data_IF_535990094430
#
_entry.id   IF_535990094430
#
_cell.length_a   1.000
_cell.length_b   1.000
_cell.length_c   1.000
_cell.angle_alpha   90.00
_cell.angle_beta   90.00
_cell.angle_gamma   90.00
#
_symmetry.space_group_name_H-M   'P 1'
#
loop_
_entity.id
_entity.type
_entity.pdbx_description
1 polymer ?
#
# COMPACT_ATOMS: atom_id res chain seq x y z
N UNK A 1 -28.19 20.68 -3.72
CA UNK A 1 -27.30 21.14 -3.02
C UNK A 1 -27.23 19.40 -2.22
N UNK A 2 -25.87 19.60 -1.60
CA UNK A 2 -25.83 18.66 -0.36
C UNK A 2 -26.04 19.73 1.19
N UNK A 3 -27.25 19.00 1.60
CA UNK A 3 -27.74 19.56 2.71
C UNK A 3 -27.36 18.73 3.27
N UNK A 4 -26.20 18.94 4.62
CA UNK A 4 -25.52 17.82 5.57
C UNK A 4 -24.15 18.99 5.82
N UNK A 5 -23.95 19.12 6.87
CA UNK A 5 -22.41 19.39 7.77
C UNK A 5 -21.64 18.12 7.20
N UNK A 6 -20.90 18.36 5.81
CA UNK A 6 -19.60 17.44 5.58
C UNK A 6 -18.48 17.86 6.39
N UNK A 7 -18.30 16.12 7.19
CA UNK A 7 -17.35 16.48 8.25
C UNK A 7 -15.99 15.68 8.08
N UNK A 8 -16.18 14.83 6.67
CA UNK A 8 -15.50 13.58 6.32
C UNK A 8 -15.81 13.52 4.97
N UNK A 9 -13.91 13.42 4.33
CA UNK A 9 -14.16 13.09 2.71
C UNK A 9 -13.20 12.53 2.57
N UNK A 10 -13.50 10.65 1.79
CA UNK A 10 -12.35 9.72 1.29
C UNK A 10 -12.26 10.12 -0.33
N UNK A 11 -10.81 10.32 0.01
CA UNK A 11 -10.59 10.23 -1.02
C UNK A 11 -8.97 9.40 -1.38
N UNK A 12 -8.97 9.39 -3.03
CA UNK A 12 -7.45 8.57 -3.53
C UNK A 12 -6.61 9.30 -3.25
N UNK A 13 -5.32 8.34 -3.82
CA UNK A 13 -3.79 8.74 -3.12
C UNK A 13 -3.46 10.34 -4.34
N UNK A 14 -4.41 10.93 -5.23
CA UNK A 14 -4.26 11.79 -6.35
C UNK A 14 -4.13 13.54 -5.28
N UNK A 15 -2.85 14.20 -5.68
CA UNK A 15 -2.58 15.43 -5.25
C UNK A 15 -3.43 16.33 -5.67
N UNK A 16 -4.01 16.25 -7.04
CA UNK A 16 -4.91 17.30 -7.21
C UNK A 16 -6.19 17.34 -6.42
N UNK A 17 -6.71 15.66 -5.89
CA UNK A 17 -7.93 15.67 -5.03
C UNK A 17 -8.10 16.27 -4.00
N UNK A 18 -6.42 16.07 -2.62
CA UNK A 18 -6.27 17.22 -1.31
C UNK A 18 -7.15 18.51 -2.01
N UNK A 19 -6.16 19.77 -2.82
CA UNK A 19 -6.49 20.77 -3.29
C UNK A 19 -7.52 21.26 -3.19
N UNK A 20 -8.47 20.20 -4.54
CA UNK A 20 -9.92 20.54 -4.40
C UNK A 20 -10.46 20.51 -3.84
N UNK A 21 -10.50 19.29 -2.85
CA UNK A 21 -11.74 19.43 -1.50
C UNK A 21 -10.98 20.49 -0.68
N UNK A 22 -9.86 20.58 -0.24
CA UNK A 22 -9.76 21.77 0.82
C UNK A 22 -10.44 23.29 0.05
N UNK A 23 -10.35 23.58 -1.60
CA UNK A 23 -10.87 24.47 -2.00
C UNK A 23 -12.53 25.03 -1.75
N UNK A 24 -13.29 23.65 -1.23
CA UNK A 24 -14.41 23.73 -1.62
C UNK A 24 -15.21 23.40 0.19
N UNK A 25 -13.82 22.56 0.77
CA UNK A 25 -14.52 22.04 2.09
C UNK A 25 -13.02 22.09 3.31
N UNK A 26 -12.85 23.53 3.91
CA UNK A 26 -11.52 23.89 3.64
C UNK A 26 -11.93 23.15 5.40
N UNK A 27 -12.53 22.59 6.22
CA UNK A 27 -13.02 22.29 7.71
C UNK A 27 -13.34 20.86 7.64
N UNK A 28 -13.16 20.14 6.36
CA UNK A 28 -13.28 18.69 6.59
C UNK A 28 -11.66 17.97 6.87
N UNK A 29 -11.94 16.46 7.07
CA UNK A 29 -11.18 15.59 7.74
C UNK A 29 -10.97 15.31 6.19
N UNK A 30 -9.54 14.82 5.64
CA UNK A 30 -9.34 14.52 4.31
C UNK A 30 -9.29 12.54 4.80
N UNK A 31 -9.47 11.91 4.44
CA UNK A 31 -9.19 10.23 4.78
C UNK A 31 -8.72 9.53 3.53
N UNK A 32 -7.53 9.13 3.56
CA UNK A 32 -7.20 8.17 2.71
C UNK A 32 -7.73 7.11 2.21
N UNK A 33 -7.96 6.37 0.94
CA UNK A 33 -8.70 4.98 0.83
C UNK A 33 -7.66 4.38 0.60
N UNK A 34 -7.08 3.40 1.40
CA UNK A 34 -6.63 2.11 2.17
C UNK A 34 -6.62 1.37 0.54
N UNK A 35 -7.94 1.26 -0.27
CA UNK A 35 -7.57 0.87 -1.65
C UNK A 35 -6.72 1.40 -2.44
N UNK A 36 -6.09 2.32 -2.52
CA UNK A 36 -5.14 2.93 -3.66
C UNK A 36 -3.73 2.63 -2.66
N UNK A 37 -3.88 2.99 -1.22
CA UNK A 37 -2.19 2.01 -0.64
C UNK A 37 -1.94 0.64 -0.96
N UNK A 38 -2.94 -0.15 -1.27
CA UNK A 38 -2.66 -1.41 -1.48
C UNK A 38 -2.40 -1.70 -2.92
N UNK A 39 -3.49 -0.37 -3.94
CA UNK A 39 -2.76 -1.39 -5.13
C UNK A 39 -1.23 -0.99 -5.44
N UNK A 40 -1.06 0.43 -4.84
CA UNK A 40 0.45 0.61 -5.20
C UNK A 40 1.21 -0.64 -4.82
N UNK A 41 0.91 -1.81 -4.22
CA UNK A 41 2.14 -2.80 -3.55
C UNK A 41 1.59 -3.97 -4.98
N UNK A 42 0.35 -3.93 -5.20
CA UNK A 42 -0.29 -4.86 -6.08
C UNK A 42 -0.06 -5.02 -7.27
N UNK A 43 0.31 -3.41 -7.65
CA UNK A 43 0.66 -2.88 -8.96
C UNK A 43 2.25 -3.26 -9.18
N UNK A 44 3.08 -3.20 -8.21
CA UNK A 44 4.37 -3.49 -7.88
C UNK A 44 4.75 -4.74 -8.04
N UNK A 45 4.10 -5.51 -7.25
CA UNK A 45 3.74 -7.27 -7.59
C UNK A 45 3.27 -7.73 -8.98
N UNK A 46 2.80 -7.09 -10.00
CA UNK A 46 2.09 -7.37 -10.95
C UNK A 46 3.37 -7.07 -11.92
N UNK A 47 4.43 -5.87 -12.06
CA UNK A 47 5.20 -5.73 -12.43
C UNK A 47 6.53 -6.30 -12.32
N UNK A 48 6.68 -7.00 -11.01
CA UNK A 48 7.72 -8.05 -11.15
C UNK A 48 7.41 -9.45 -11.28
N UNK A 49 6.35 -9.66 -11.30
CA UNK A 49 5.81 -10.97 -11.93
C UNK A 49 6.52 -11.48 -12.82
N UNK A 50 7.06 -10.80 -13.73
CA UNK A 50 7.25 -10.83 -15.79
C UNK A 50 8.88 -11.32 -15.11
N UNK A 51 9.38 -11.38 -14.17
CA UNK A 51 10.53 -11.26 -13.27
C UNK A 51 10.75 -12.92 -12.97
N UNK A 52 9.31 -13.64 -12.97
CA UNK A 52 9.48 -15.21 -12.52
C UNK A 52 9.18 -16.01 -13.04
N UNK A 53 10.34 -16.26 -14.37
CA UNK A 53 10.71 -17.43 -15.45
C UNK A 53 10.00 -18.36 -15.39
N UNK A 54 10.43 -19.14 -14.04
CA UNK A 54 10.17 -20.72 -13.25
C UNK A 54 8.74 -20.66 -13.32
N UNK A 55 8.29 -19.61 -12.38
CA UNK A 55 6.94 -19.21 -12.02
C UNK A 55 5.86 -19.45 -13.20
N UNK A 56 6.24 -18.31 -13.98
CA UNK A 56 5.23 -17.99 -15.50
C UNK A 56 5.26 -19.46 -16.02
N UNK A 57 5.97 -20.30 -15.96
CA UNK A 57 5.86 -21.72 -17.02
C UNK A 57 5.25 -22.50 -16.18
N UNK A 58 4.76 -22.82 -15.07
CA UNK A 58 4.00 -23.49 -14.36
C UNK A 58 3.09 -23.08 -13.86
N UNK A 59 2.61 -22.02 -13.86
CA UNK A 59 1.43 -21.23 -12.58
C UNK A 59 1.03 -20.68 -13.92
N UNK A 60 -0.22 -20.07 -13.67
CA UNK A 60 -1.11 -18.71 -14.56
C UNK A 60 -0.80 -17.53 -14.48
N UNK A 61 -0.95 -16.48 -14.20
CA UNK A 61 -0.26 -15.76 -14.21
C UNK A 61 -1.23 -14.39 -13.23
N UNK A 62 -3.09 -14.45 -13.13
CA UNK A 62 -3.85 -14.68 -12.49
C UNK A 62 -3.76 -15.42 -10.77
N UNK A 63 -2.83 -16.33 -11.05
CA UNK A 63 -2.70 -17.07 -9.86
C UNK A 63 -1.51 -16.78 -9.44
N UNK A 64 -0.22 -16.28 -9.56
CA UNK A 64 0.85 -15.91 -9.06
C UNK A 64 0.69 -14.58 -8.45
N UNK A 65 -0.49 -13.80 -9.27
CA UNK A 65 -0.56 -12.00 -8.80
C UNK A 65 -1.51 -11.85 -7.55
N UNK A 66 -2.79 -13.28 -7.38
CA UNK A 66 -3.45 -13.84 -6.58
C UNK A 66 -3.07 -13.92 -5.16
N UNK A 67 -1.77 -14.93 -5.35
CA UNK A 67 -0.84 -15.38 -4.58
C UNK A 67 -0.32 -14.56 -3.69
N UNK A 68 1.07 -13.55 -4.69
CA UNK A 68 1.41 -12.39 -4.04
C UNK A 68 0.93 -11.33 -3.35
N UNK A 69 -0.50 -10.77 -3.75
CA UNK A 69 -0.99 -9.76 -3.46
C UNK A 69 -1.92 -10.05 -2.42
N UNK A 70 -2.47 -11.42 -1.75
CA UNK A 70 -3.34 -11.91 -0.92
C UNK A 70 -2.68 -11.68 0.48
N UNK A 71 -3.24 -11.47 1.77
CA UNK A 71 -2.77 -11.93 2.78
C UNK A 71 -2.48 -13.21 3.10
N UNK A 72 -1.48 -13.47 3.79
CA UNK A 72 -0.79 -15.44 3.83
C UNK A 72 -1.81 -15.94 4.57
N UNK A 73 -2.78 -15.79 5.57
CA UNK A 73 -3.99 -16.40 6.13
C UNK A 73 -4.53 -16.47 5.48
N UNK A 74 -5.10 -15.86 4.27
CA UNK A 74 -5.98 -16.14 3.11
C UNK A 74 -5.59 -17.09 2.27
N UNK A 75 -3.94 -17.46 2.10
CA UNK A 75 -4.30 -18.82 1.19
C UNK A 75 -3.83 -20.00 2.09
N UNK A 76 -4.38 -20.94 0.70
CA UNK A 76 -4.16 -22.23 0.87
C UNK A 76 -2.44 -22.69 1.30
N UNK A 77 -2.11 -23.74 1.86
CA UNK A 77 -0.50 -24.29 2.30
C UNK A 77 -0.13 -24.39 1.30
N UNK A 78 -0.54 -25.10 -0.10
CA UNK A 78 0.36 -24.79 -1.45
C UNK A 78 0.28 -23.29 -1.76
N UNK A 79 -0.26 -22.70 -2.13
CA UNK A 79 -0.14 -21.46 -2.28
C UNK A 79 1.07 -20.63 -1.35
N UNK A 80 0.96 -20.53 -0.40
CA UNK A 80 2.18 -19.92 0.36
C UNK A 80 2.98 -20.89 0.27
N UNK A 81 3.72 -22.28 0.31
CA UNK A 81 4.79 -22.81 0.12
C UNK A 81 4.88 -22.34 -2.03
N UNK A 82 4.21 -22.12 -3.00
CA UNK A 82 4.44 -21.53 -4.20
C UNK A 82 5.10 -20.30 -3.79
N UNK A 83 4.40 -19.42 -2.70
CA UNK A 83 4.64 -17.90 -2.44
C UNK A 83 6.39 -17.83 -1.98
N UNK A 84 7.18 -18.81 -1.16
CA UNK A 84 7.83 -19.04 -0.84
C UNK A 84 9.11 -19.31 -1.79
N UNK A 85 8.94 -19.82 -2.63
CA UNK A 85 9.69 -20.55 -3.73
C UNK A 85 9.67 -19.53 -4.61
N UNK A 86 8.91 -18.24 -4.87
CA UNK A 86 8.52 -16.94 -6.14
C UNK A 86 9.92 -15.81 -5.12
N UNK A 87 9.71 -16.09 -3.92
CA UNK A 87 10.18 -14.98 -3.10
C UNK A 87 11.77 -15.22 -2.98
N UNK A 88 12.35 -16.47 -3.36
CA UNK A 88 13.73 -17.24 -3.83
C UNK A 88 13.81 -16.63 -4.94
N UNK A 89 13.08 -16.72 -6.16
CA UNK A 89 13.57 -16.64 -7.47
C UNK A 89 13.80 -14.84 -7.88
N UNK A 90 13.04 -13.83 -7.34
CA UNK A 90 12.94 -12.58 -7.42
C UNK A 90 13.00 -12.23 -6.01
N UNK A 91 14.04 -11.55 -5.09
CA UNK A 91 14.16 -10.87 -3.67
C UNK A 91 13.84 -9.83 -3.98
N UNK A 92 13.33 -9.21 -5.44
CA UNK A 92 12.77 -8.00 -5.24
C UNK A 92 10.89 -8.26 -4.25
N UNK A 93 10.82 -9.50 -5.50
CA UNK A 93 9.02 -9.64 -4.93
C UNK A 93 8.95 -10.40 -3.25
N UNK A 94 9.95 -10.51 -3.02
CA UNK A 94 9.66 -10.52 -1.35
C UNK A 94 9.68 -9.58 -0.70
N UNK A 95 10.88 -8.48 -0.63
CA UNK A 95 10.81 -7.45 -0.18
C UNK A 95 8.81 -6.56 -0.40
N UNK A 96 8.93 -6.72 -1.85
CA UNK A 96 7.74 -6.31 -2.16
C UNK A 96 6.29 -6.29 -1.28
N UNK A 97 6.20 -7.92 -1.06
CA UNK A 97 5.45 -8.80 -0.35
C UNK A 97 5.44 -8.22 1.46
N UNK A 98 6.09 -8.51 1.79
CA UNK A 98 6.98 -8.28 3.13
C UNK A 98 6.45 -6.26 3.75
N UNK A 99 6.92 -5.76 2.73
CA UNK A 99 6.22 -4.30 2.72
C UNK A 99 5.00 -4.43 2.86
N UNK A 100 4.34 -5.21 2.05
CA UNK A 100 2.71 -4.78 1.75
C UNK A 100 2.57 -5.18 2.91
N UNK A 101 2.02 -7.08 3.50
CA UNK A 101 2.44 -7.45 5.14
C UNK A 101 2.45 -6.26 6.12
N UNK A 102 3.44 -5.65 6.03
CA UNK A 102 3.74 -4.65 7.22
C UNK A 102 2.48 -3.78 6.90
N UNK A 103 2.21 -3.12 5.99
CA UNK A 103 1.16 -2.12 5.61
C UNK A 103 0.09 -2.58 6.33
N UNK A 104 -0.47 -4.00 5.92
CA UNK A 104 -1.51 -4.68 6.74
C UNK A 104 -1.51 -4.18 7.86
N UNK A 105 -0.43 -4.31 8.26
CA UNK A 105 -0.22 -4.69 10.00
C UNK A 105 -0.80 -3.19 10.62
N UNK A 106 0.33 -2.07 10.19
CA UNK A 106 -0.23 -0.73 9.84
C UNK A 106 -2.11 -0.48 9.96
N UNK A 107 -2.27 -1.02 8.81
CA UNK A 107 -3.89 -0.59 8.83
C UNK A 107 -4.78 -1.55 9.35
N UNK A 108 -4.69 -2.48 10.34
CA UNK A 108 -4.88 -3.00 11.37
C UNK A 108 -5.17 -2.45 12.99
N UNK A 109 -4.11 -0.87 13.10
CA UNK A 109 -4.62 -0.40 14.28
C UNK A 109 -5.71 0.42 14.34
N UNK A 110 -6.30 0.07 15.65
CA UNK A 110 -7.50 0.75 16.24
C UNK A 110 -7.54 1.69 16.63
N UNK A 111 -6.35 2.37 16.80
CA UNK A 111 -6.25 4.09 17.61
C UNK A 111 -5.31 4.96 16.80
N UNK A 112 -5.44 5.89 17.06
CA UNK A 112 -4.62 7.19 16.08
C UNK A 112 -3.30 7.00 16.44
N UNK A 113 -3.21 6.93 18.27
CA UNK A 113 -1.19 6.18 18.14
C UNK A 113 -0.82 5.76 17.96
N UNK A 114 -1.59 3.98 17.54
CA UNK A 114 -1.03 3.27 17.55
C UNK A 114 -1.10 3.14 15.70
N UNK A 115 -1.81 3.88 15.12
CA UNK A 115 -1.85 3.81 13.70
C UNK A 115 -0.81 4.90 13.54
N UNK A 116 -0.41 5.87 13.47
CA UNK A 116 0.85 6.65 13.84
C UNK A 116 2.01 6.03 14.31
N UNK A 117 2.09 5.75 15.11
CA UNK A 117 3.35 4.76 15.55
C UNK A 117 4.02 3.99 14.40
N UNK A 118 2.59 3.12 14.55
CA UNK A 118 3.41 1.59 12.86
C UNK A 118 3.45 2.20 11.23
N UNK A 119 2.81 3.31 11.13
CA UNK A 119 2.99 4.34 10.41
C UNK A 119 4.53 4.77 10.16
N UNK A 120 5.03 5.40 11.55
CA UNK A 120 6.58 5.70 11.42
C UNK A 120 7.47 5.01 11.32
N UNK A 121 7.03 3.75 12.52
CA UNK A 121 8.09 2.65 12.10
C UNK A 121 7.89 1.81 10.17
N UNK A 122 6.52 2.08 9.73
CA UNK A 122 7.44 1.57 8.70
C UNK A 122 7.52 2.56 7.53
N UNK A 123 6.89 3.43 8.01
CA UNK A 123 8.46 4.57 6.72
C UNK A 123 9.82 4.71 7.06
N UNK A 124 10.25 4.17 8.81
CA UNK A 124 11.65 4.84 8.37
C UNK A 124 11.97 2.92 8.17
N UNK A 125 11.51 2.32 8.50
CA UNK A 125 11.97 0.99 7.37
C UNK A 125 12.31 0.82 5.69
N UNK A 126 11.35 1.72 5.28
CA UNK A 126 10.95 1.61 4.00
C UNK A 126 11.45 2.46 2.63
N UNK A 127 11.37 3.55 3.64
CA UNK A 127 11.80 4.98 2.83
C UNK A 127 13.10 4.78 1.69
N UNK A 128 14.46 4.34 2.78
CA UNK A 128 15.65 4.19 1.78
C UNK A 128 15.88 2.51 1.57
N UNK A 129 14.65 1.48 1.05
CA UNK A 129 14.85 0.48 1.09
C UNK A 129 15.43 0.31 -0.07
N UNK A 130 16.62 -0.56 -0.41
CA UNK A 130 17.52 -1.14 -1.41
C UNK A 130 16.23 -1.81 -2.77
N UNK A 131 15.27 -2.26 -2.16
CA UNK A 131 13.99 -2.26 -3.33
C UNK A 131 13.34 -1.01 -3.70
N UNK A 132 13.56 -0.34 -5.24
CA UNK A 132 13.69 0.80 -5.28
C UNK A 132 11.71 1.43 -5.63
N UNK A 133 11.15 0.30 -5.59
CA UNK A 133 9.86 -0.11 -5.97
C UNK A 133 9.00 0.38 -4.45
N UNK A 134 9.61 -0.16 -3.48
CA UNK A 134 9.36 0.33 -2.35
C UNK A 134 9.36 1.72 -1.64
N UNK A 135 10.84 2.05 -1.74
CA UNK A 135 11.10 2.95 -1.05
C UNK A 135 10.53 4.43 -2.19
N UNK A 136 10.09 4.35 -3.45
CA UNK A 136 8.93 4.99 -3.81
C UNK A 136 7.56 5.02 -3.36
N UNK A 137 7.13 3.87 -2.73
CA UNK A 137 5.87 3.90 -2.47
C UNK A 137 5.88 4.95 -0.49
N UNK A 138 7.06 4.51 0.19
CA UNK A 138 7.47 4.81 0.92
C UNK A 138 7.36 6.13 1.04
N UNK A 139 8.06 7.03 -0.17
CA UNK A 139 8.09 8.61 -0.34
C UNK A 139 6.70 9.18 -0.49
N UNK A 140 5.60 8.36 -1.62
CA UNK A 140 4.64 9.08 -1.81
C UNK A 140 3.88 8.35 -0.79
N UNK A 141 3.50 7.81 0.25
CA UNK A 141 3.41 8.03 1.66
C UNK A 141 3.46 8.50 2.48
N UNK A 142 4.67 9.14 2.72
CA UNK A 142 5.31 10.39 3.35
C UNK A 142 5.21 11.88 2.97
N UNK A 143 4.91 12.22 1.56
CA UNK A 143 4.72 13.10 0.80
C UNK A 143 3.15 13.52 0.99
N UNK A 144 2.44 12.10 1.29
CA UNK A 144 1.10 12.11 1.61
C UNK A 144 0.29 12.69 2.64
N UNK A 145 1.11 12.27 3.37
CA UNK A 145 1.53 12.36 5.04
C UNK A 145 1.39 13.50 5.33
N UNK A 146 2.60 14.36 4.98
CA UNK A 146 3.45 15.66 4.95
C UNK A 146 1.74 16.46 4.05
N UNK A 147 1.31 16.36 3.07
CA UNK A 147 0.38 17.47 2.46
C UNK A 147 -0.85 17.54 3.04
N UNK A 148 -1.43 16.48 3.56
CA UNK A 148 -2.89 16.59 4.42
C UNK A 148 -2.68 16.73 5.78
N UNK A 149 -1.04 17.27 6.28
CA UNK A 149 -0.49 17.73 7.50
C UNK A 149 -0.54 18.99 7.56
N UNK A 150 -0.56 19.64 5.71
CA UNK A 150 0.00 21.15 5.53
C UNK A 150 -1.40 21.64 5.36
N UNK A 151 -2.26 20.91 4.66
CA UNK A 151 -3.63 21.27 4.54
C UNK A 151 -4.60 20.83 5.14
N UNK A 152 -4.22 21.16 6.27
CA UNK A 152 -5.15 20.77 7.18
C UNK A 152 -4.79 21.75 9.07
N UNK A 153 -4.53 22.42 9.20
CA UNK A 153 -3.93 23.36 10.32
C UNK A 153 -4.00 24.67 9.75
#
# INVERSE_FOLDING_TARGET
>A
MISGKISHVVSGFAPTMAKAISAVFPHVIHILDRFYLIQFFTKALQRRRRNLEKAKKQYQTRLIDRCLARQPEDLRTEEREWGVEWKQEDPAVKHIHEALNHMRYVLKATTLKQAARRLKEWLQRYQFHVCGAIAKIAKTVRYREQEYLHTGL
#
